data_IF_220284940300
#
_entry.id   IF_220284940300
#
_cell.length_a   1.000
_cell.length_b   1.000
_cell.length_c   1.000
_cell.angle_alpha   90.00
_cell.angle_beta   90.00
_cell.angle_gamma   90.00
#
_symmetry.space_group_name_H-M   'P 1'
#
loop_
_entity.id
_entity.type
_entity.pdbx_description
1 polymer ?
#
# COMPACT_ATOMS: atom_id res chain seq x y z
N UNK A 1 -1.02 17.13 6.06
CA UNK A 1 -2.60 16.86 6.95
C UNK A 1 -2.17 18.85 7.75
N UNK A 2 -2.95 19.27 8.09
CA UNK A 2 -2.72 20.68 9.06
C UNK A 2 -3.45 20.43 10.33
N UNK A 3 -2.97 19.57 11.23
CA UNK A 3 -3.44 19.77 12.55
C UNK A 3 -2.45 19.80 13.97
N UNK A 4 -2.81 20.80 14.58
CA UNK A 4 -1.96 21.71 15.44
C UNK A 4 -3.02 22.93 15.96
N UNK A 5 -4.07 22.72 16.17
CA UNK A 5 -5.12 23.95 16.82
C UNK A 5 -6.04 23.33 17.75
N UNK A 6 -6.80 22.38 17.80
CA UNK A 6 -7.86 22.31 18.59
C UNK A 6 -7.84 21.46 19.86
N UNK A 7 -6.44 20.58 19.76
CA UNK A 7 -5.98 19.81 21.09
C UNK A 7 -5.18 20.65 22.06
N UNK A 8 -5.20 21.73 22.02
CA UNK A 8 -4.20 22.51 22.22
C UNK A 8 -4.39 23.51 23.54
N UNK A 9 -5.44 23.21 24.29
CA UNK A 9 -5.91 23.89 25.71
C UNK A 9 -6.08 22.43 26.58
N UNK A 10 -6.19 21.30 26.31
CA UNK A 10 -6.62 19.98 27.35
C UNK A 10 -5.51 19.12 27.65
N UNK A 11 -4.78 20.09 28.90
CA UNK A 11 -4.52 19.16 30.13
C UNK A 11 -2.95 18.84 30.10
N UNK A 12 -2.29 18.24 29.22
CA UNK A 12 -1.22 17.41 29.54
C UNK A 12 0.16 17.74 28.80
N UNK A 13 0.74 19.18 29.05
CA UNK A 13 1.84 19.83 28.25
C UNK A 13 2.54 20.54 29.46
N UNK A 14 3.35 20.18 29.82
CA UNK A 14 3.99 21.11 31.14
C UNK A 14 4.42 22.55 30.21
N UNK A 15 5.53 22.89 30.27
CA UNK A 15 5.67 24.51 30.30
C UNK A 15 5.36 25.19 28.87
N UNK A 16 4.39 26.16 28.89
CA UNK A 16 4.43 26.63 27.14
C UNK A 16 5.47 26.53 26.44
N UNK A 17 7.00 27.27 26.63
CA UNK A 17 7.64 27.29 25.85
C UNK A 17 8.28 25.91 25.10
N UNK A 18 8.44 24.77 25.92
CA UNK A 18 8.58 23.70 25.09
C UNK A 18 7.67 23.15 24.33
N UNK A 19 6.73 23.05 24.57
CA UNK A 19 4.94 22.69 23.91
C UNK A 19 5.43 23.22 22.14
N UNK A 20 5.46 24.48 21.86
CA UNK A 20 5.67 25.15 20.82
C UNK A 20 7.07 24.68 19.81
N UNK A 21 7.98 24.56 20.85
CA UNK A 21 9.04 23.61 20.08
C UNK A 21 8.83 22.43 19.61
N UNK A 22 8.58 21.37 20.19
CA UNK A 22 7.95 19.95 19.70
C UNK A 22 6.85 20.21 18.54
N UNK A 23 5.92 21.11 18.57
CA UNK A 23 5.17 21.18 17.81
C UNK A 23 5.43 21.42 16.42
N UNK A 24 6.52 22.39 16.22
CA UNK A 24 7.34 23.11 14.98
C UNK A 24 8.49 21.67 15.17
N UNK A 25 9.15 21.22 15.59
CA UNK A 25 9.95 19.80 15.12
C UNK A 25 8.64 18.70 14.46
N UNK A 26 7.38 18.20 15.13
CA UNK A 26 6.71 17.64 14.60
C UNK A 26 6.35 18.18 13.10
N UNK A 27 6.03 19.48 13.12
CA UNK A 27 5.45 19.76 11.69
C UNK A 27 6.53 19.86 10.48
N UNK A 28 7.61 20.05 10.95
CA UNK A 28 8.95 20.37 10.48
C UNK A 28 8.93 18.56 9.52
N UNK A 29 9.38 18.05 10.21
CA UNK A 29 9.64 16.15 10.40
C UNK A 29 8.39 15.81 9.05
N UNK A 30 7.05 16.42 9.51
CA UNK A 30 6.45 16.17 8.74
C UNK A 30 6.41 16.83 6.67
N UNK A 31 6.74 18.11 6.95
CA UNK A 31 7.19 18.34 5.74
C UNK A 31 8.60 17.93 5.23
N UNK A 32 9.64 17.33 6.01
CA UNK A 32 10.54 16.58 5.38
C UNK A 32 10.23 15.71 4.47
N UNK A 33 9.16 14.66 5.31
CA UNK A 33 8.74 13.44 5.13
C UNK A 33 7.80 13.30 3.79
N UNK A 34 7.20 14.82 3.89
CA UNK A 34 6.26 15.05 2.21
C UNK A 34 7.16 15.14 1.44
N UNK A 35 8.57 15.99 1.42
CA UNK A 35 8.75 16.28 0.43
C UNK A 35 10.06 15.17 -0.11
N UNK A 36 10.30 14.10 1.13
CA UNK A 36 10.93 12.57 0.40
C UNK A 36 9.54 12.15 -0.13
N UNK A 37 8.39 11.53 0.47
CA UNK A 37 7.79 10.61 -0.89
C UNK A 37 7.31 11.67 -2.27
N UNK A 38 7.64 12.94 -1.97
CA UNK A 38 6.98 13.24 -3.37
C UNK A 38 8.65 13.36 -4.73
N UNK A 39 9.65 13.55 -3.66
CA UNK A 39 11.13 13.25 -4.52
C UNK A 39 11.48 11.83 -5.22
N UNK A 40 10.95 10.89 -3.94
CA UNK A 40 11.28 9.65 -4.33
C UNK A 40 10.19 9.02 -5.10
N UNK A 41 9.12 9.47 -5.37
CA UNK A 41 7.73 9.17 -6.52
C UNK A 41 8.75 9.85 -7.96
N UNK A 42 8.93 11.17 -7.76
CA UNK A 42 9.42 11.59 -8.80
C UNK A 42 10.61 11.03 -9.54
N UNK A 43 11.54 10.43 -8.94
CA UNK A 43 12.57 9.47 -9.27
C UNK A 43 12.04 8.21 -9.61
N UNK A 44 11.22 7.49 -9.52
CA UNK A 44 10.34 6.41 -10.18
C UNK A 44 10.08 6.98 -11.64
N UNK A 45 9.54 8.23 -11.92
CA UNK A 45 9.10 8.88 -13.14
C UNK A 45 10.58 9.10 -14.10
N UNK A 46 11.63 9.29 -13.39
CA UNK A 46 12.88 9.66 -14.57
C UNK A 46 13.34 8.39 -14.86
N UNK A 47 13.89 8.25 -16.19
CA UNK A 47 13.89 7.49 -17.17
C UNK A 47 15.42 6.49 -17.19
N UNK A 48 16.17 7.58 -16.25
CA UNK A 48 17.34 7.37 -15.72
C UNK A 48 17.27 6.02 -14.90
N UNK A 49 18.74 4.84 -14.97
CA UNK A 49 18.32 3.67 -14.33
C UNK A 49 18.98 3.80 -13.28
N UNK A 50 19.94 4.61 -12.67
CA UNK A 50 20.11 4.82 -11.12
C UNK A 50 18.96 5.22 -10.49
N UNK A 51 18.15 5.63 -10.91
CA UNK A 51 17.12 6.59 -9.96
C UNK A 51 16.54 4.99 -9.01
N UNK A 52 15.87 4.21 -10.01
CA UNK A 52 14.23 3.26 -9.62
C UNK A 52 14.75 2.94 -8.23
N UNK A 53 16.13 2.18 -7.86
CA UNK A 53 16.26 1.15 -6.81
C UNK A 53 16.53 2.82 -5.57
N UNK A 54 16.96 4.02 -5.91
CA UNK A 54 17.22 4.50 -4.78
C UNK A 54 16.17 5.75 -4.49
N UNK A 55 14.85 5.73 -5.47
CA UNK A 55 13.35 6.28 -5.39
C UNK A 55 12.44 5.68 -4.28
N UNK A 56 12.60 4.18 -4.64
CA UNK A 56 11.83 3.81 -3.41
C UNK A 56 12.51 3.81 -2.09
N UNK A 57 13.66 3.29 -2.58
CA UNK A 57 14.26 3.78 -0.81
C UNK A 57 13.74 4.82 -0.36
N UNK A 58 13.88 5.95 -0.71
CA UNK A 58 13.06 7.40 -0.26
C UNK A 58 12.44 7.15 0.25
N UNK A 59 10.99 6.75 -0.78
CA UNK A 59 9.79 6.51 -0.64
C UNK A 59 9.74 6.17 0.76
N UNK A 60 10.43 4.89 1.12
CA UNK A 60 10.24 4.06 2.66
C UNK A 60 10.94 4.76 3.14
N UNK A 61 11.89 5.56 3.51
CA UNK A 61 12.27 6.42 4.64
C UNK A 61 11.40 7.59 4.91
N UNK A 62 10.64 8.09 3.71
CA UNK A 62 9.43 9.24 3.67
C UNK A 62 8.52 8.45 4.42
N UNK A 63 8.03 7.21 3.91
CA UNK A 63 6.93 6.60 4.71
C UNK A 63 7.16 6.17 6.47
N UNK A 64 8.65 5.83 6.50
CA UNK A 64 8.97 5.45 8.08
C UNK A 64 9.06 7.25 8.72
N UNK A 65 8.84 8.63 8.34
CA UNK A 65 8.81 9.43 8.69
C UNK A 65 7.54 9.65 8.76
N UNK A 66 6.79 9.74 8.00
CA UNK A 66 5.11 9.93 8.10
C UNK A 66 4.32 9.35 9.50
N UNK A 67 5.31 7.67 9.44
CA UNK A 67 4.95 7.08 10.66
C UNK A 67 4.92 7.50 12.30
N UNK A 68 6.38 7.57 12.08
CA UNK A 68 6.34 8.36 13.36
C UNK A 68 6.49 9.42 13.92
N UNK A 69 5.71 10.27 13.13
CA UNK A 69 5.06 11.77 13.12
C UNK A 69 3.38 11.27 13.65
N UNK A 70 3.01 10.32 12.92
CA UNK A 70 1.25 9.93 13.21
C UNK A 70 1.48 9.51 14.92
N UNK A 71 2.50 8.29 14.81
CA UNK A 71 2.60 7.30 16.02
C UNK A 71 2.99 8.46 17.54
N UNK A 72 3.73 9.66 17.26
CA UNK A 72 3.83 10.92 18.36
C UNK A 72 2.73 11.59 18.28
N UNK A 73 1.96 11.86 17.53
CA UNK A 73 0.74 12.56 17.78
C UNK A 73 -0.34 11.80 18.41
N UNK A 74 -0.55 10.23 17.73
CA UNK A 74 -1.11 9.22 18.53
C UNK A 74 -0.91 9.54 20.05
N UNK A 75 0.16 9.46 20.46
CA UNK A 75 1.02 9.21 21.81
C UNK A 75 0.88 10.25 22.47
N UNK A 76 0.58 11.34 22.13
CA UNK A 76 0.22 12.75 22.22
C UNK A 76 -0.88 13.23 22.76
N UNK A 77 -2.01 12.51 22.00
CA UNK A 77 -3.60 12.33 22.31
C UNK A 77 -3.72 11.46 23.48
N UNK A 78 -3.26 10.57 23.49
CA UNK A 78 -3.13 9.36 24.67
C UNK A 78 -2.59 10.11 25.86
N UNK A 79 -1.62 10.66 25.93
CA UNK A 79 -1.19 11.31 27.18
C UNK A 79 -1.69 12.69 27.33
N UNK A 80 -2.43 13.25 26.27
CA UNK A 80 -3.77 14.46 26.71
C UNK A 80 -5.01 13.81 27.45
N UNK A 81 -4.69 13.00 27.80
CA UNK A 81 -6.18 11.89 28.41
C UNK A 81 -5.97 11.27 29.42
N UNK A 82 -4.78 11.40 29.99
CA UNK A 82 -4.34 10.17 31.05
C UNK A 82 -4.14 8.44 30.40
N UNK A 83 -4.05 8.84 29.13
CA UNK A 83 -4.58 7.42 29.02
C UNK A 83 -5.74 6.76 29.34
N UNK A 84 -6.97 7.59 30.28
CA UNK A 84 -7.70 7.87 30.47
C UNK A 84 -9.03 7.23 29.18
N UNK A 85 -9.35 5.91 28.25
CA UNK A 85 -9.69 6.09 27.05
C UNK A 85 -11.35 5.78 27.44
N UNK A 86 -11.78 5.83 28.60
CA UNK A 86 -13.37 5.99 28.68
C UNK A 86 -13.73 7.04 28.75
N UNK A 87 -12.89 8.30 27.94
CA UNK A 87 -13.10 9.31 28.28
C UNK A 87 -13.64 9.54 26.50
N UNK A 88 -13.54 8.59 25.56
CA UNK A 88 -13.81 8.45 24.54
C UNK A 88 -15.31 8.13 24.26
N UNK A 89 -16.10 7.45 25.24
CA UNK A 89 -17.34 6.90 25.08
C UNK A 89 -18.46 9.19 25.35
N UNK A 90 -17.52 9.85 25.85
CA UNK A 90 -18.45 10.88 26.09
C UNK A 90 -18.22 11.97 25.13
N UNK A 91 -17.07 11.50 24.37
CA UNK A 91 -16.82 12.90 23.55
C UNK A 91 -16.60 12.28 21.65
N UNK A 92 -17.05 12.16 21.23
CA UNK A 92 -17.11 11.75 19.29
C UNK A 92 -15.97 12.33 18.82
N UNK A 93 -16.07 13.70 18.75
CA UNK A 93 -14.53 14.47 18.31
C UNK A 93 -13.16 13.42 18.97
N UNK A 94 -13.24 13.82 20.24
CA UNK A 94 -11.92 13.06 20.67
C UNK A 94 -12.36 11.57 20.10
N UNK A 95 -12.72 10.80 20.06
CA UNK A 95 -12.79 9.89 19.21
C UNK A 95 -12.47 9.24 17.87
N UNK A 96 -12.91 10.18 16.93
CA UNK A 96 -13.30 10.06 15.47
C UNK A 96 -12.20 10.64 14.82
N UNK A 97 -11.90 12.06 15.91
CA UNK A 97 -10.77 12.92 15.05
C UNK A 97 -9.45 12.68 15.35
N UNK A 98 -9.35 12.58 16.79
CA UNK A 98 -8.14 12.82 17.70
C UNK A 98 -7.35 11.46 17.63
N UNK A 99 -7.94 10.45 17.98
CA UNK A 99 -7.53 8.79 18.03
C UNK A 99 -8.03 8.47 16.44
N UNK A 100 -8.91 8.05 15.88
CA UNK A 100 -9.28 7.38 14.62
C UNK A 100 -8.21 8.27 13.94
N UNK A 101 -7.80 9.48 13.44
CA UNK A 101 -7.29 10.28 12.39
C UNK A 101 -6.01 9.92 12.45
N UNK A 102 -5.27 9.71 13.64
CA UNK A 102 -3.42 9.18 12.70
C UNK A 102 -3.56 7.84 13.12
N UNK A 103 -4.44 7.25 13.80
CA UNK A 103 -4.58 5.75 13.49
C UNK A 103 -4.47 5.21 11.81
N UNK A 104 -5.61 5.75 11.36
CA UNK A 104 -5.85 5.32 10.41
C UNK A 104 -4.76 5.95 9.26
N UNK A 105 -4.19 7.46 9.24
CA UNK A 105 -2.76 7.57 9.00
C UNK A 105 -1.64 6.41 9.00
N UNK A 106 -1.50 5.90 10.95
CA UNK A 106 -0.87 4.95 10.96
C UNK A 106 -0.77 3.56 10.27
N UNK A 107 -1.95 3.22 9.85
CA UNK A 107 -2.64 1.72 9.32
C UNK A 107 -2.03 2.32 7.71
N UNK A 108 -2.49 3.06 7.12
CA UNK A 108 -2.50 3.59 5.56
C UNK A 108 -0.97 3.66 5.25
N UNK A 109 0.08 4.09 6.42
CA UNK A 109 1.08 4.16 5.95
C UNK A 109 1.88 2.97 6.28
N UNK A 110 1.43 2.14 6.86
CA UNK A 110 2.25 0.52 7.30
C UNK A 110 1.99 -0.58 6.14
N UNK A 111 0.65 -0.08 5.70
CA UNK A 111 0.22 -1.30 4.46
C UNK A 111 1.22 -0.71 2.92
N UNK A 112 1.03 0.59 2.53
CA UNK A 112 1.63 1.08 1.72
C UNK A 112 3.70 0.59 2.01
N UNK A 113 3.38 0.90 3.18
CA UNK A 113 5.09 0.64 3.04
C UNK A 113 5.76 -0.71 3.00
N UNK A 114 4.50 -1.90 3.49
CA UNK A 114 4.68 -3.18 3.35
C UNK A 114 4.62 -3.89 1.78
N UNK A 115 3.63 -2.97 0.93
CA UNK A 115 3.44 -3.21 -0.24
C UNK A 115 4.57 -2.42 -1.37
N UNK A 116 5.60 -1.48 -0.75
CA UNK A 116 6.34 -0.98 -1.21
C UNK A 116 7.64 -1.72 -1.27
N UNK A 117 7.76 -2.07 -0.26
CA UNK A 117 9.11 -3.44 0.29
C UNK A 117 8.61 -4.92 -0.52
N UNK A 118 7.41 -5.30 -0.91
CA UNK A 118 7.25 -6.07 -1.66
C UNK A 118 7.78 -6.15 -3.13
N UNK A 119 7.78 -5.25 -3.44
CA UNK A 119 8.16 -4.74 -4.90
C UNK A 119 9.66 -4.21 -4.76
N UNK A 120 10.11 -4.01 -3.81
CA UNK A 120 11.81 -3.73 -3.47
C UNK A 120 12.38 -5.39 -3.36
N UNK A 121 11.57 -6.06 -2.77
CA UNK A 121 12.16 -7.66 -2.54
C UNK A 121 12.37 -8.41 -3.89
N UNK A 122 11.31 -8.05 -4.68
CA UNK A 122 10.93 -8.57 -5.89
C UNK A 122 11.72 -8.04 -7.18
N UNK A 123 12.64 -7.17 -7.00
CA UNK A 123 13.38 -6.39 -7.75
C UNK A 123 15.02 -7.40 -7.34
N UNK A 124 15.28 -7.52 -6.84
CA UNK A 124 16.23 -8.58 -5.75
C UNK A 124 15.92 -10.17 -6.45
N UNK A 125 14.98 -10.65 -5.71
CA UNK A 125 14.36 -11.95 -5.91
C UNK A 125 13.73 -12.20 -7.41
N UNK A 126 13.54 -13.32 -7.12
CA UNK A 126 12.85 -14.21 -8.18
C UNK A 126 11.54 -13.77 -8.16
N UNK A 127 10.99 -13.46 -9.64
CA UNK A 127 9.42 -13.05 -9.25
C UNK A 127 8.42 -13.86 -8.74
N UNK A 128 7.32 -13.51 -8.02
CA UNK A 128 6.40 -14.34 -7.49
C UNK A 128 4.94 -13.98 -7.47
N UNK A 129 4.32 -14.28 -7.71
CA UNK A 129 2.95 -14.02 -8.23
C UNK A 129 2.24 -13.54 -7.08
N UNK A 130 2.32 -14.60 -6.17
CA UNK A 130 1.41 -14.57 -4.97
C UNK A 130 1.79 -13.64 -3.91
N UNK A 131 3.10 -13.03 -3.68
CA UNK A 131 3.80 -11.63 -2.96
C UNK A 131 3.07 -10.44 -3.84
N UNK A 132 3.00 -10.62 -5.30
CA UNK A 132 2.61 -9.36 -6.32
C UNK A 132 1.32 -8.85 -5.81
N UNK A 133 0.56 -10.02 -5.86
CA UNK A 133 -0.75 -9.95 -5.26
C UNK A 133 -1.08 -9.33 -4.10
N UNK A 134 -0.63 -9.50 -3.03
CA UNK A 134 0.08 -9.04 -1.57
C UNK A 134 -0.16 -7.70 -2.04
N UNK A 135 1.31 -7.16 -2.11
CA UNK A 135 2.04 -5.87 -2.53
C UNK A 135 0.86 -5.30 -2.81
N UNK A 136 0.03 -5.29 -4.16
CA UNK A 136 -0.87 -4.59 -5.19
C UNK A 136 -2.15 -4.27 -4.00
N UNK A 137 -2.95 -5.89 -3.39
CA UNK A 137 -3.57 -5.33 -2.24
C UNK A 137 -2.93 -4.49 -1.27
N UNK A 138 -1.95 -4.49 -0.72
CA UNK A 138 -1.98 -3.28 0.61
C UNK A 138 -1.78 -2.33 -0.29
N UNK A 139 -1.31 -1.93 -1.20
CA UNK A 139 -0.75 -0.35 -1.73
C UNK A 139 -2.12 0.08 -2.53
N UNK A 140 -3.59 -0.93 -2.44
CA UNK A 140 -4.73 -0.33 -2.42
C UNK A 140 -5.26 0.29 -1.17
N UNK A 141 -5.20 -0.62 -0.06
CA UNK A 141 -5.61 -0.56 1.05
C UNK A 141 -4.89 1.10 1.58
N UNK A 142 -4.05 1.10 1.46
CA UNK A 142 -3.19 1.60 1.93
C UNK A 142 -3.62 2.88 2.00
N UNK A 143 -3.82 3.76 0.69
CA UNK A 143 -4.46 5.29 0.19
C UNK A 143 -5.76 4.88 0.95
N UNK A 144 -6.06 3.75 0.71
CA UNK A 144 -7.58 4.04 1.14
C UNK A 144 -8.01 4.80 2.70
N UNK A 145 -7.35 3.92 3.56
CA UNK A 145 -7.19 4.36 4.67
C UNK A 145 -6.09 5.77 5.11
N UNK A 146 -5.49 5.95 4.22
CA UNK A 146 -5.21 7.94 4.32
C UNK A 146 -5.91 8.41 3.98
N UNK A 147 -7.08 7.89 2.61
CA UNK A 147 -8.47 8.95 2.43
C UNK A 147 -9.27 8.91 3.66
N UNK A 148 -9.64 7.80 4.70
CA UNK A 148 -10.48 7.81 5.74
C UNK A 148 -9.76 8.79 6.51
N UNK A 149 -8.86 8.72 6.57
CA UNK A 149 -8.21 9.81 7.76
C UNK A 149 -8.21 11.05 7.68
N UNK A 150 -8.01 11.73 6.32
CA UNK A 150 -8.00 12.98 5.71
C UNK A 150 -9.73 13.17 5.74
N UNK A 151 -10.85 12.57 5.66
CA UNK A 151 -11.81 12.76 5.59
C UNK A 151 -12.32 12.74 7.04
N UNK A 152 -11.75 12.42 8.42
CA UNK A 152 -12.01 12.35 9.24
C UNK A 152 -11.27 13.91 10.00
N UNK A 153 -10.69 13.93 9.41
CA UNK A 153 -9.35 15.49 9.63
C UNK A 153 -10.06 16.42 9.06
N UNK A 154 -10.69 16.82 8.09
CA UNK A 154 -11.81 17.24 7.46
C UNK A 154 -13.09 17.92 8.24
N UNK A 155 -13.49 16.94 9.00
CA UNK A 155 -14.52 16.78 10.04
C UNK A 155 -14.65 17.42 10.77
N UNK A 156 -13.22 18.11 11.29
CA UNK A 156 -12.43 18.78 13.05
C UNK A 156 -12.94 19.51 12.61
N UNK A 157 -13.73 20.49 13.73
CA UNK A 157 -14.44 21.63 13.92
C UNK A 157 -13.34 21.72 14.77
N UNK A 158 -13.24 23.22 14.47
CA UNK A 158 -11.86 24.23 15.10
C UNK A 158 -12.89 25.11 16.12
N UNK A 159 -13.32 24.87 17.24
CA UNK A 159 -14.07 25.97 18.06
C UNK A 159 -13.34 27.04 19.07
N UNK A 160 -11.80 26.80 19.23
CA UNK A 160 -11.33 27.50 19.93
C UNK A 160 -9.69 27.59 19.78
N UNK A 161 -9.44 27.56 18.14
CA UNK A 161 -7.82 27.79 17.85
C UNK A 161 -8.02 29.63 17.71
N UNK A 162 -6.65 30.06 18.13
CA UNK A 162 -5.83 31.46 17.96
C UNK A 162 -6.19 31.88 16.77
N UNK A 163 -6.95 33.47 16.75
CA UNK A 163 -6.82 33.80 15.03
C UNK A 163 -5.91 33.54 13.87
N UNK A 164 -4.67 33.85 14.89
CA UNK A 164 -3.24 33.98 13.67
C UNK A 164 -3.40 31.91 13.57
N UNK A 165 -3.23 30.99 14.57
CA UNK A 165 -3.15 30.06 13.48
C UNK A 165 -4.33 29.39 12.43
N UNK A 166 -5.40 29.84 12.87
CA UNK A 166 -6.47 29.42 12.02
C UNK A 166 -6.09 30.36 10.63
N UNK A 167 -5.84 31.98 10.94
CA UNK A 167 -5.10 32.53 9.42
C UNK A 167 -4.24 31.41 8.92
N UNK A 168 -2.47 31.15 9.51
CA UNK A 168 -2.01 29.90 8.93
C UNK A 168 -2.62 28.27 8.50
N UNK A 169 -3.26 27.73 8.99
CA UNK A 169 -4.25 27.00 8.86
C UNK A 169 -5.00 26.99 7.38
N UNK A 170 -5.87 28.44 7.51
CA UNK A 170 -6.29 28.38 5.96
C UNK A 170 -5.42 29.32 4.74
N UNK A 171 -4.05 29.29 4.94
CA UNK A 171 -3.20 29.58 3.90
C UNK A 171 -2.66 28.41 3.48
N UNK A 172 -2.30 27.03 4.71
CA UNK A 172 -2.00 26.10 4.20
C UNK A 172 -3.28 25.09 3.42
N UNK A 173 -4.28 25.07 4.29
CA UNK A 173 -5.50 24.37 3.66
C UNK A 173 -6.40 25.54 2.76
N UNK A 174 -5.48 26.71 2.20
CA UNK A 174 -6.36 27.06 1.25
C UNK A 174 -6.96 26.21 0.00
N UNK A 175 -7.62 26.19 -0.48
CA UNK A 175 -8.79 25.20 -1.56
C UNK A 175 -7.66 24.56 -2.29
N UNK A 176 -6.61 25.04 -2.76
CA UNK A 176 -6.04 24.50 -3.91
C UNK A 176 -5.00 23.66 -3.38
N UNK A 177 -4.45 23.61 -1.59
CA UNK A 177 -3.58 22.72 -0.63
C UNK A 177 -4.17 21.21 -0.31
N UNK A 178 -5.31 21.70 0.01
CA UNK A 178 -6.20 20.22 0.29
C UNK A 178 -6.67 19.73 -0.86
N UNK A 179 -7.11 20.10 -2.19
CA UNK A 179 -7.04 19.60 -3.16
C UNK A 179 -5.93 18.87 -3.86
N UNK A 180 -4.58 19.31 -3.30
CA UNK A 180 -3.46 19.08 -3.99
C UNK A 180 -2.77 17.01 -2.72
N UNK A 181 -3.41 17.92 -1.57
CA UNK A 181 -3.86 16.67 -0.81
C UNK A 181 -4.07 15.29 -0.50
N UNK A 182 -5.67 15.59 -1.32
CA UNK A 182 -6.41 14.48 -1.35
C UNK A 182 -6.24 14.21 -2.77
N UNK A 183 -5.71 14.65 -4.02
CA UNK A 183 -5.02 14.31 -5.56
C UNK A 183 -4.12 13.99 -5.43
N UNK A 184 -2.75 13.97 -4.23
CA UNK A 184 -2.00 13.23 -3.67
C UNK A 184 -2.16 11.66 -3.69
N UNK A 185 -3.36 11.33 -3.16
CA UNK A 185 -3.89 10.44 -2.28
C UNK A 185 -4.75 9.61 -3.29
N UNK A 186 -4.93 10.61 -4.08
CA UNK A 186 -6.61 9.80 -5.09
C UNK A 186 -5.56 9.60 -6.74
N UNK A 187 -4.43 10.18 -6.70
CA UNK A 187 -3.16 10.05 -7.45
C UNK A 187 -2.44 8.58 -7.45
N UNK A 188 -2.03 8.21 -6.12
CA UNK A 188 -1.57 7.09 -5.57
C UNK A 188 -2.25 5.78 -5.90
N UNK A 189 -3.78 6.16 -5.29
CA UNK A 189 -5.32 5.10 -5.44
C UNK A 189 -5.33 4.61 -7.13
N UNK A 190 -5.13 5.72 -7.88
CA UNK A 190 -5.09 5.25 -9.43
C UNK A 190 -3.66 4.87 -10.08
N UNK A 191 -2.65 5.28 -9.44
CA UNK A 191 -1.54 4.63 -9.87
C UNK A 191 -1.22 2.91 -9.38
N UNK A 192 -2.16 3.07 -8.12
CA UNK A 192 -2.34 1.55 -7.66
C UNK A 192 -3.34 0.79 -8.70
N UNK A 193 -4.36 1.23 -9.07
CA UNK A 193 -5.31 0.71 -10.24
C UNK A 193 -4.48 0.04 -11.74
N UNK A 194 -3.97 1.48 -12.06
CA UNK A 194 -3.42 1.39 -13.28
C UNK A 194 -2.23 0.30 -13.31
N UNK A 195 -1.50 -0.34 -11.99
CA UNK A 195 -0.70 -1.00 -12.03
C UNK A 195 -1.78 -2.30 -11.97
N UNK A 196 -2.46 -2.77 -11.11
CA UNK A 196 -3.20 -3.81 -11.22
C UNK A 196 -4.29 -3.88 -12.54
N UNK A 197 -4.27 -3.03 -13.10
CA UNK A 197 -4.38 -2.88 -14.69
C UNK A 197 -3.55 -3.88 -15.51
N UNK A 198 -1.92 -3.37 -15.07
CA UNK A 198 -1.25 -3.86 -16.26
C UNK A 198 -0.53 -4.77 -15.95
N UNK A 199 -0.43 -5.10 -14.47
CA UNK A 199 -0.74 -6.61 -14.01
C UNK A 199 -1.44 -7.17 -14.50
N UNK A 200 -2.86 -7.42 -13.89
CA UNK A 200 -4.02 -8.39 -14.61
C UNK A 200 -4.26 -8.73 -16.17
N UNK A 201 -3.31 -7.68 -16.84
CA UNK A 201 -3.10 -7.76 -18.25
C UNK A 201 -2.03 -8.58 -18.65
N UNK A 202 -0.84 -8.58 -17.77
CA UNK A 202 0.10 -9.64 -18.20
C UNK A 202 0.28 -10.75 -17.50
N UNK A 203 -0.75 -11.15 -16.45
CA UNK A 203 -1.25 -12.51 -15.80
C UNK A 203 -2.33 -13.16 -16.99
N UNK A 204 -3.23 -12.34 -17.76
CA UNK A 204 -3.66 -12.93 -18.83
C UNK A 204 -2.82 -13.42 -19.92
N UNK A 205 -2.02 -12.21 -20.40
CA UNK A 205 -1.05 -12.66 -21.29
C UNK A 205 -0.35 -14.21 -20.89
N UNK A 206 -0.21 -14.81 -19.38
CA UNK A 206 1.15 -15.75 -19.28
C UNK A 206 -0.23 -16.48 -19.16
N UNK A 207 -1.38 -16.61 -17.97
CA UNK A 207 -2.54 -17.48 -18.39
C UNK A 207 -2.75 -18.27 -19.92
N UNK A 208 -2.79 -17.34 -21.01
CA UNK A 208 -2.85 -17.75 -22.31
C UNK A 208 -1.74 -18.56 -22.25
N UNK A 209 -0.81 -18.00 -22.33
CA UNK A 209 0.73 -19.07 -22.81
C UNK A 209 0.96 -20.13 -22.31
N UNK A 210 0.46 -19.96 -20.74
CA UNK A 210 0.96 -21.53 -20.41
C UNK A 210 -0.42 -22.35 -20.59
N UNK A 211 -1.53 -21.95 -21.14
CA UNK A 211 -3.08 -22.97 -21.70
C UNK A 211 -2.32 -23.68 -22.82
N UNK A 212 -1.41 -22.29 -23.47
CA UNK A 212 -1.22 -23.26 -25.04
C UNK A 212 0.17 -24.07 -24.61
N UNK A 213 0.67 -23.72 -23.87
CA UNK A 213 2.16 -24.74 -23.48
C UNK A 213 1.66 -25.98 -22.75
N UNK A 214 0.10 -26.01 -21.92
CA UNK A 214 0.11 -27.29 -21.39
C UNK A 214 -0.83 -27.95 -22.75
N UNK A 215 -1.77 -27.24 -23.67
CA UNK A 215 -2.31 -27.67 -25.25
C UNK A 215 -0.76 -28.54 -25.68
N UNK A 216 0.04 -28.19 -26.16
CA UNK A 216 1.23 -28.98 -27.05
C UNK A 216 1.91 -29.64 -26.34
N UNK A 217 2.29 -29.69 -25.15
CA UNK A 217 2.53 -30.69 -24.35
C UNK A 217 1.72 -31.86 -24.00
N UNK A 218 -0.12 -31.65 -24.21
CA UNK A 218 -0.99 -32.81 -23.92
C UNK A 218 -0.35 -33.73 -25.36
N UNK A 219 -0.97 -32.24 -26.60
CA UNK A 219 -0.78 -33.02 -28.13
C UNK A 219 0.56 -33.72 -28.47
N UNK A 220 1.35 -33.35 -27.52
CA UNK A 220 3.02 -34.13 -27.82
C UNK A 220 2.83 -35.65 -26.79
N UNK A 221 2.09 -35.64 -25.68
CA UNK A 221 1.94 -36.71 -25.15
C UNK A 221 1.08 -37.81 -25.71
N UNK A 222 0.31 -37.24 -26.46
CA UNK A 222 -1.29 -37.87 -27.50
C UNK A 222 -0.87 -38.40 -29.08
N UNK A 223 -0.03 -37.65 -29.55
CA UNK A 223 0.94 -38.40 -30.63
C UNK A 223 2.34 -39.30 -30.53
N UNK A 224 2.71 -39.01 -29.16
CA UNK A 224 4.08 -39.98 -28.81
C UNK A 224 3.18 -41.45 -28.17
N UNK A 225 1.73 -41.58 -27.51
CA UNK A 225 0.90 -42.41 -27.45
C UNK A 225 0.19 -42.90 -28.67
N UNK A 226 -0.05 -42.58 -29.63
CA UNK A 226 -0.62 -43.17 -30.94
C UNK A 226 0.28 -43.67 -32.31
N UNK A 227 1.91 -43.11 -31.58
CA UNK A 227 2.63 -43.73 -32.01
C UNK A 227 3.83 -44.66 -31.64
N UNK A 228 3.11 -45.49 -29.92
CA UNK A 228 3.48 -46.45 -29.57
C UNK A 228 1.94 -46.74 -29.03
N UNK A 229 1.10 -48.07 -30.63
CA UNK A 229 0.56 -48.76 -29.80
C UNK A 229 1.01 -49.58 -28.35
N UNK A 230 -0.05 -49.73 -27.42
CA UNK A 230 0.75 -50.58 -26.60
C UNK A 230 0.72 -52.13 -26.95
N UNK A 231 2.25 -52.49 -27.32
CA UNK A 231 2.76 -53.74 -27.51
C UNK A 231 2.72 -54.85 -26.86
N UNK A 232 1.34 -54.86 -25.75
CA UNK A 232 0.61 -55.54 -25.31
C UNK A 232 -0.33 -56.03 -26.41
N UNK A 233 -1.11 -55.23 -27.25
CA UNK A 233 -2.16 -55.62 -27.52
C UNK A 233 -1.55 -56.21 -29.20
N UNK A 234 -0.44 -55.70 -30.01
CA UNK A 234 0.03 -56.25 -30.63
C UNK A 234 0.37 -57.98 -30.84
N UNK A 235 1.80 -57.96 -29.20
CA UNK A 235 1.81 -59.45 -28.87
C UNK A 235 0.41 -60.25 -28.37
N UNK A 236 -0.47 -59.90 -28.00
CA UNK A 236 -1.83 -60.85 -27.86
C UNK A 236 -2.64 -60.75 -29.02
N UNK A 237 -2.66 -59.93 -30.15
CA UNK A 237 -2.60 -60.70 -31.67
C UNK A 237 -2.11 -61.55 -32.20
N UNK A 238 -0.86 -61.57 -32.40
CA UNK A 238 0.38 -62.47 -32.62
C UNK A 238 -0.11 -63.88 -31.91
N UNK A 239 -0.30 -63.91 -30.94
CA UNK A 239 -0.97 -65.27 -30.14
C UNK A 239 -1.73 -65.55 -30.97
N UNK A 240 -2.63 -65.19 -30.90
CA UNK A 240 -4.35 -65.37 -31.36
C UNK A 240 -4.07 -65.80 -32.77
N UNK A 241 -3.36 -65.26 -33.45
CA UNK A 241 -3.05 -65.61 -35.24
C UNK A 241 -2.16 -66.36 -35.13
N UNK A 242 -1.48 -67.00 -34.19
CA UNK A 242 -0.82 -68.47 -34.20
C UNK A 242 -1.09 -69.61 -33.95
N UNK A 243 -2.28 -69.13 -32.74
CA UNK A 243 -2.91 -70.28 -32.39
C UNK A 243 -3.82 -70.89 -33.14
N UNK A 244 -4.47 -70.32 -34.55
CA UNK A 244 -5.29 -70.06 -35.01
C UNK A 244 -4.82 -71.05 -36.44
N UNK A 245 -3.07 -71.41 -36.52
CA UNK A 245 -3.17 -72.33 -37.51
C UNK A 245 -2.95 -73.71 -36.93
N UNK A 246 -3.90 -74.99 -37.86
CA UNK A 246 -3.91 -75.91 -37.22
C UNK A 246 -2.61 -76.59 -38.39
N UNK A 247 -1.99 -77.59 -36.76
CA UNK A 247 -1.19 -78.17 -37.79
C UNK A 247 -1.45 -79.29 -38.72
N UNK A 248 -1.10 -79.64 -39.69
CA UNK A 248 -1.27 -80.98 -41.10
C UNK A 248 -0.85 -81.83 -40.20
#
# INVERSE_FOLDING_TARGET
MVKLASARESRTYGHLAARNRLEYINAGFYLLAAVLLVGGFAAELSTAPAFGKSGLAVVLIGLAGVFVVNAHDLVAHLAGVDYCLFLVDFDVQLALVEFAVPLAHIVGTILTFIGILFFLIQMEKRYSLRLESHAINTLIAGPIFWVIGSIHNICQVYETANGHVQILQKCVQGKSWVWLCLSGSCLFSVGGLLNVVKVSKMQRRDGVRLEKLRGSAHESLARRREGQLPLILESSRRKKAEEVRPVV
#
